data_IF_089680176145
#
_entry.id   IF_089680176145
#
_cell.length_a   1.000
_cell.length_b   1.000
_cell.length_c   1.000
_cell.angle_alpha   90.00
_cell.angle_beta   90.00
_cell.angle_gamma   90.00
#
_symmetry.space_group_name_H-M   'P 1'
#
loop_
_entity.id
_entity.type
_entity.pdbx_description
1 polymer ?
#
# COMPACT_ATOMS: atom_id res chain seq x y z
N UNK A 1 10.34 -5.54 -18.00
CA UNK A 1 9.88 -5.64 -16.44
C UNK A 1 8.73 -6.33 -16.87
N UNK A 2 8.39 -7.12 -15.44
CA UNK A 2 7.49 -7.91 -15.11
C UNK A 2 6.55 -7.27 -14.47
N UNK A 3 5.35 -7.84 -14.83
CA UNK A 3 4.17 -6.95 -14.38
C UNK A 3 3.48 -8.02 -13.68
N UNK A 4 2.37 -8.54 -12.06
CA UNK A 4 1.73 -8.46 -11.88
C UNK A 4 0.31 -8.37 -11.19
N UNK A 5 -0.66 -8.60 -11.91
CA UNK A 5 -2.02 -8.17 -11.91
C UNK A 5 -2.28 -7.87 -10.13
N UNK A 6 -2.96 -6.94 -9.99
CA UNK A 6 -3.52 -6.85 -8.36
C UNK A 6 -5.04 -6.72 -8.58
N UNK A 7 -5.53 -5.78 -9.53
CA UNK A 7 -7.20 -5.52 -9.24
C UNK A 7 -7.23 -4.76 -11.17
N UNK A 8 -8.58 -4.67 -11.04
CA UNK A 8 -9.59 -3.73 -11.96
C UNK A 8 -9.34 -2.76 -11.48
N UNK A 9 -8.64 -1.59 -12.33
CA UNK A 9 -8.82 0.21 -11.88
C UNK A 9 -10.06 0.43 -11.28
N UNK A 10 -10.99 -0.22 -11.64
CA UNK A 10 -12.42 0.72 -11.58
C UNK A 10 -12.32 0.14 -9.61
N UNK A 11 -11.78 -1.11 -9.39
CA UNK A 11 -12.04 -1.25 -8.05
C UNK A 11 -11.26 -0.06 -6.96
N UNK A 12 -10.55 0.53 -7.27
CA UNK A 12 -9.49 1.44 -6.51
C UNK A 12 -10.48 2.85 -6.66
N UNK A 13 -10.99 3.30 -5.33
CA UNK A 13 -11.60 4.59 -5.56
C UNK A 13 -10.72 5.45 -4.95
N UNK A 14 -10.63 7.02 -5.54
CA UNK A 14 -10.20 7.62 -3.98
C UNK A 14 -10.66 7.42 -2.72
N UNK A 15 -9.54 8.18 -2.03
CA UNK A 15 -9.59 7.90 -0.79
C UNK A 15 -10.49 6.61 -0.21
N UNK A 16 -10.78 5.69 -0.74
CA UNK A 16 -11.84 4.55 -0.44
C UNK A 16 -10.76 2.95 -0.05
N UNK A 17 -11.27 1.89 -0.04
CA UNK A 17 -10.78 0.47 0.22
C UNK A 17 -9.80 0.01 -0.28
N UNK A 18 -8.45 -0.30 0.09
CA UNK A 18 -7.53 -0.81 -1.08
C UNK A 18 -7.79 -1.83 -1.12
N UNK A 19 -6.56 -2.56 -2.34
CA UNK A 19 -6.85 -4.06 -2.65
C UNK A 19 -5.23 -4.29 -2.12
N UNK A 20 -5.65 -5.73 -1.20
CA UNK A 20 -4.41 -6.30 -0.57
C UNK A 20 -3.72 -7.22 -1.45
N UNK A 21 -2.29 -7.13 -1.17
CA UNK A 21 -1.54 -8.48 -2.41
C UNK A 21 -0.45 -9.01 -2.00
N UNK A 22 0.52 -9.94 -2.06
CA UNK A 22 1.37 -10.02 -1.50
C UNK A 22 2.59 -10.64 -1.95
N UNK A 23 3.77 -9.92 -1.84
CA UNK A 23 5.29 -9.65 -2.36
C UNK A 23 6.25 -10.45 -1.38
N UNK A 24 7.31 -11.20 -1.87
CA UNK A 24 8.92 -11.43 -1.29
C UNK A 24 9.36 -9.29 -1.22
N UNK A 25 9.54 -8.99 -0.30
CA UNK A 25 10.34 -7.77 0.20
C UNK A 25 11.58 -8.13 0.79
N UNK A 26 12.73 -8.54 -0.35
CA UNK A 26 14.14 -8.72 0.65
C UNK A 26 14.51 -10.40 0.67
N UNK A 27 13.09 -11.16 0.06
CA UNK A 27 13.37 -12.52 0.58
C UNK A 27 12.32 -13.00 1.58
N UNK A 28 11.48 -11.89 1.94
CA UNK A 28 10.74 -11.78 3.12
C UNK A 28 9.27 -11.72 2.59
N UNK A 29 8.20 -12.72 2.93
CA UNK A 29 6.69 -12.39 2.18
C UNK A 29 5.93 -11.50 3.25
N UNK A 30 5.24 -10.57 2.55
CA UNK A 30 4.82 -9.29 3.07
C UNK A 30 3.99 -8.73 2.48
N UNK A 31 2.49 -8.57 3.02
CA UNK A 31 1.54 -7.97 2.22
C UNK A 31 1.82 -6.64 2.21
N UNK A 32 0.59 -6.42 0.69
CA UNK A 32 1.02 -4.78 0.15
C UNK A 32 -0.24 -4.56 0.44
N UNK A 33 -0.50 -2.95 0.24
CA UNK A 33 -1.92 -2.72 -0.44
C UNK A 33 -1.69 -1.75 -1.66
N UNK A 34 -2.52 -1.52 -2.20
CA UNK A 34 -3.00 -0.45 -3.06
C UNK A 34 -4.10 0.47 -2.99
N UNK A 35 -4.06 1.98 -3.04
CA UNK A 35 -4.93 2.42 -2.84
C UNK A 35 -4.82 3.57 -3.75
N UNK A 36 -5.83 4.36 -4.18
CA UNK A 36 -5.85 5.67 -5.48
C UNK A 36 -6.21 6.40 -4.80
N UNK A 37 -5.28 7.81 -4.59
CA UNK A 37 -5.49 8.88 -4.01
C UNK A 37 -5.14 10.24 -5.39
N UNK A 38 -6.26 11.19 -5.40
CA UNK A 38 -5.78 11.94 -6.54
C UNK A 38 -5.57 11.33 -7.83
N UNK A 39 -6.76 10.86 -8.48
CA UNK A 39 -6.92 9.63 -9.47
C UNK A 39 -5.69 8.87 -10.04
N UNK A 40 -4.17 8.74 -9.19
CA UNK A 40 -3.34 8.03 -9.09
C UNK A 40 -3.43 6.93 -8.30
N UNK A 41 -2.97 5.73 -8.89
CA UNK A 41 -2.73 4.32 -7.96
C UNK A 41 -1.02 4.72 -7.03
N UNK A 42 -1.15 4.30 -5.51
CA UNK A 42 0.15 4.28 -5.08
C UNK A 42 -0.38 2.64 -3.88
N UNK A 43 0.97 2.27 -3.94
CA UNK A 43 0.99 1.16 -2.94
C UNK A 43 2.41 1.46 -2.18
N UNK A 44 1.82 0.27 -1.09
CA UNK A 44 2.78 0.14 0.05
C UNK A 44 2.91 -1.09 0.82
N UNK A 45 3.81 -1.38 1.42
CA UNK A 45 3.68 -2.53 2.42
C UNK A 45 2.96 -2.16 3.52
N UNK A 46 2.23 -3.51 4.13
CA UNK A 46 1.32 -3.33 5.15
C UNK A 46 2.17 -3.55 6.10
N UNK A 47 2.82 -2.72 6.64
CA UNK A 47 3.88 -2.66 8.09
C UNK A 47 4.05 -0.92 8.44
N UNK A 48 3.20 -1.18 9.92
CA UNK A 48 3.53 0.40 10.18
C UNK A 48 4.81 0.63 10.57
N UNK A 49 5.46 1.57 10.19
CA UNK A 49 6.89 1.91 11.09
C UNK A 49 7.09 1.83 11.95
N UNK A 50 6.15 2.45 13.21
CA UNK A 50 6.26 2.21 14.65
C UNK A 50 6.28 0.74 15.32
N UNK A 51 5.70 0.24 14.79
CA UNK A 51 5.91 -1.41 15.19
C UNK A 51 5.78 -2.29 14.35
N UNK A 52 6.43 -3.62 13.74
CA UNK A 52 6.35 -3.90 12.56
C UNK A 52 4.82 -5.03 12.87
N UNK A 53 3.71 -4.46 12.33
CA UNK A 53 2.34 -4.94 12.23
C UNK A 53 1.77 -4.42 11.44
N UNK A 54 0.26 -5.08 10.90
CA UNK A 54 -0.14 -4.91 9.65
C UNK A 54 -0.98 -3.48 10.22
N UNK A 55 -1.01 -2.41 9.53
CA UNK A 55 -2.19 -1.10 9.69
C UNK A 55 -3.44 -1.57 10.15
N UNK A 56 -4.02 -2.16 9.10
CA UNK A 56 -5.57 -2.16 8.90
C UNK A 56 -6.63 -3.06 10.23
N UNK A 57 -7.10 -2.22 10.77
CA UNK A 57 -7.64 -3.03 11.94
C UNK A 57 -9.01 -4.11 11.00
N UNK A 58 -9.45 -2.87 9.96
CA UNK A 58 -10.60 -3.67 9.37
C UNK A 58 -10.13 -3.79 8.20
N UNK A 59 -10.33 -5.13 7.57
CA UNK A 59 -9.22 -5.58 5.88
C UNK A 59 -9.58 -4.41 4.95
N UNK A 60 -8.44 -4.00 4.20
CA UNK A 60 -8.54 -2.87 3.31
C UNK A 60 -8.79 -1.50 4.08
N UNK A 61 -8.98 -1.20 4.74
CA UNK A 61 -9.16 0.35 5.44
C UNK A 61 -8.06 0.73 6.18
N UNK A 62 -7.68 1.48 5.30
CA UNK A 62 -6.40 2.23 5.53
C UNK A 62 -6.86 3.97 5.80
N UNK A 63 -7.25 4.25 4.86
CA UNK A 63 -7.71 6.18 5.02
C UNK A 63 -8.41 6.27 6.20
N UNK A 64 -8.30 7.48 6.80
CA UNK A 64 -9.09 7.85 7.77
C UNK A 64 -10.64 8.39 6.83
N UNK A 65 -11.02 9.30 7.85
CA UNK A 65 -12.95 9.54 7.57
C UNK A 65 -12.40 10.75 6.45
N UNK A 66 -12.19 11.07 6.74
CA UNK A 66 -11.55 12.24 5.41
C UNK A 66 -11.31 11.70 4.25
N UNK A 67 -10.73 10.44 4.00
CA UNK A 67 -9.76 10.24 2.52
C UNK A 67 -8.78 10.65 2.10
N UNK A 68 -7.75 11.24 3.34
CA UNK A 68 -6.90 12.34 3.05
C UNK A 68 -5.50 11.37 3.38
N UNK A 69 -5.72 10.51 4.67
CA UNK A 69 -4.35 10.66 5.21
C UNK A 69 -4.70 8.67 5.32
N UNK A 70 -3.41 7.98 5.02
CA UNK A 70 -3.22 6.31 5.75
C UNK A 70 -3.15 6.57 7.18
N UNK A 71 -4.00 5.95 7.70
CA UNK A 71 -3.74 5.70 9.20
C UNK A 71 -3.29 3.98 9.92
N UNK A 72 -2.25 3.96 10.39
CA UNK A 72 -2.05 2.50 11.53
C UNK A 72 -3.39 2.84 12.56
N UNK A 73 -3.95 1.53 12.59
CA UNK A 73 -5.32 1.38 13.10
C UNK A 73 -4.54 1.36 14.84
N UNK A 74 -3.14 1.11 14.59
CA UNK A 74 -2.81 0.76 16.70
C UNK A 74 -2.94 1.64 17.02
N UNK A 75 -1.87 2.64 16.58
CA UNK A 75 -1.21 4.09 17.28
C UNK A 75 -1.79 5.22 16.76
N UNK A 76 -2.33 5.54 15.33
CA UNK A 76 -3.00 6.35 14.86
C UNK A 76 -2.04 7.18 14.16
N UNK A 77 -0.86 6.18 14.03
CA UNK A 77 0.73 6.70 12.97
C UNK A 77 -0.46 7.35 11.45
N UNK A 78 0.14 8.32 11.10
CA UNK A 78 -0.40 9.23 9.76
C UNK A 78 0.59 9.25 8.70
N UNK A 79 0.15 8.94 7.51
CA UNK A 79 1.24 8.43 6.60
C UNK A 79 0.36 9.74 4.98
N UNK A 80 1.28 10.04 4.53
CA UNK A 80 0.55 10.89 2.75
C UNK A 80 0.34 9.65 2.06
N UNK A 81 -0.76 10.14 1.29
CA UNK A 81 -0.92 8.93 0.55
C UNK A 81 -0.41 8.44 -0.84
N UNK A 82 0.52 9.68 -1.01
CA UNK A 82 1.29 10.04 -2.39
C UNK A 82 2.35 9.15 -2.42
N UNK A 83 2.54 9.65 -1.45
CA UNK A 83 4.58 9.63 -0.97
C UNK A 83 4.65 8.55 -0.06
N UNK A 84 3.98 8.15 0.72
CA UNK A 84 4.14 7.18 2.01
C UNK A 84 4.66 7.85 3.19
N UNK A 85 5.18 9.34 2.96
CA UNK A 85 5.83 10.11 4.40
C UNK A 85 5.08 10.08 5.36
N UNK A 86 5.73 9.84 6.53
CA UNK A 86 4.70 10.19 8.02
C UNK A 86 4.39 11.75 8.03
N UNK A 87 3.40 11.84 8.48
CA UNK A 87 2.98 13.40 8.94
C UNK A 87 2.21 13.45 9.91
N UNK A 88 2.48 12.46 10.61
CA UNK A 88 1.66 12.50 12.20
C UNK A 88 1.98 11.60 12.85
N UNK A 89 1.44 11.69 14.09
CA UNK A 89 1.78 10.25 15.23
C UNK A 89 3.40 9.47 15.58
N UNK A 90 3.26 8.45 16.23
CA UNK A 90 4.35 7.79 16.52
C UNK A 90 5.07 7.25 15.27
N UNK A 91 5.24 7.23 14.03
CA UNK A 91 5.68 6.97 13.05
C UNK A 91 7.16 7.48 13.20
N UNK A 92 8.27 6.19 12.64
CA UNK A 92 9.68 6.55 12.41
C UNK A 92 9.82 6.04 10.99
N UNK A 93 9.08 7.26 10.33
CA UNK A 93 9.41 7.35 8.82
C UNK A 93 8.75 6.74 7.71
N UNK A 94 8.62 6.94 6.73
CA UNK A 94 7.72 6.57 5.42
C UNK A 94 7.63 4.66 5.28
N UNK A 95 6.28 4.80 5.08
CA UNK A 95 5.98 3.44 4.43
C UNK A 95 6.44 3.24 3.26
N UNK A 96 7.34 1.92 2.90
CA UNK A 96 7.61 1.14 2.09
C UNK A 96 7.02 1.49 0.67
N UNK A 97 7.45 1.87 -0.45
CA UNK A 97 6.23 1.95 -1.59
C UNK A 97 7.02 1.05 -2.55
N UNK A 98 5.71 0.34 -2.59
CA UNK A 98 6.16 -1.10 -3.96
C UNK A 98 5.59 -0.09 -5.24
N UNK A 99 6.68 -0.48 -6.04
CA UNK A 99 6.12 0.24 -7.56
C UNK A 99 4.49 -0.72 -8.32
N UNK A 100 4.14 0.26 -8.61
CA UNK A 100 2.99 0.33 -9.70
C UNK A 100 2.52 0.73 -10.75
N UNK A 101 1.91 0.12 -11.57
CA UNK A 101 1.39 0.66 -13.18
C UNK A 101 0.08 0.54 -13.55
N UNK A 102 -0.70 1.40 -13.43
CA UNK A 102 -2.14 1.53 -14.59
C UNK A 102 -1.81 1.02 -15.75
N UNK A 103 -2.48 0.16 -16.52
CA UNK A 103 -2.36 -0.18 -17.84
C UNK A 103 -3.89 -0.51 -18.15
N UNK A 104 -4.28 0.48 -19.45
CA UNK A 104 -5.34 -0.64 -19.82
C UNK A 104 -6.47 -1.20 -19.09
N UNK A 105 -6.82 -0.37 -17.86
CA UNK A 105 -8.22 -0.73 -17.03
C UNK A 105 -7.61 -1.28 -15.95
N UNK A 106 -6.39 -2.30 -16.00
CA UNK A 106 -6.24 -3.37 -14.68
C UNK A 106 -4.73 -2.13 -13.50
N UNK A 107 -4.73 -2.48 -12.63
CA UNK A 107 -3.44 -2.10 -11.79
C UNK A 107 -2.54 -2.90 -11.83
N UNK A 108 -1.03 -3.22 -11.91
CA UNK A 108 -0.07 -3.78 -11.65
C UNK A 108 0.78 -3.60 -10.69
N UNK A 109 1.83 -4.39 -10.06
CA UNK A 109 2.55 -4.20 -9.38
C UNK A 109 3.94 -4.49 -10.08
N UNK A 110 5.00 -3.79 -9.96
CA UNK A 110 6.18 -4.19 -10.88
C UNK A 110 7.34 -5.09 -9.85
N UNK A 111 7.69 -6.27 -10.59
CA UNK A 111 8.55 -7.24 -10.05
C UNK A 111 9.71 -6.70 -10.71
N UNK A 112 10.53 -6.00 -9.40
CA UNK A 112 11.77 -5.63 -9.30
C UNK A 112 12.63 -5.63 -8.00
N UNK A 113 13.63 -5.80 -8.03
CA UNK A 113 14.27 -6.02 -6.30
C UNK A 113 14.30 -4.88 -5.90
N UNK A 114 13.86 -4.68 -4.71
CA UNK A 114 13.59 -5.89 -3.84
C UNK A 114 12.47 -6.43 -3.64
N UNK A 115 11.50 -6.18 -4.50
CA UNK A 115 10.13 -7.14 -4.44
C UNK A 115 9.89 -8.29 -5.33
N UNK A 116 9.50 -9.05 -5.12
CA UNK A 116 9.54 -10.42 -6.05
C UNK A 116 8.07 -11.11 -5.65
N UNK A 117 8.22 -12.08 -6.87
CA UNK A 117 7.29 -12.78 -6.63
C UNK A 117 6.73 -14.08 -5.53
N UNK A 118 5.66 -14.13 -5.12
CA UNK A 118 5.65 -15.43 -4.31
C UNK A 118 6.23 -16.38 -4.57
N UNK A 119 6.79 -17.44 -4.47
CA UNK A 119 7.18 -18.79 -5.38
C UNK A 119 6.53 -19.82 -4.54
N UNK A 120 5.99 -20.89 -4.99
CA UNK A 120 4.94 -22.01 -4.21
C UNK A 120 5.69 -23.04 -4.40
#
# INVERSE_FOLDING_TARGET
MELQAVCGAEELRDGQRAKAFDVLYHGEPVRAFAVRHDGVVHAYLNRCTHVAMEMDWQPDQFFDDTGQWLLCASHGAAYAPDTGACVGGPCRGGLVKVPVQERAGVVYWCVEWPFERLVF
#
